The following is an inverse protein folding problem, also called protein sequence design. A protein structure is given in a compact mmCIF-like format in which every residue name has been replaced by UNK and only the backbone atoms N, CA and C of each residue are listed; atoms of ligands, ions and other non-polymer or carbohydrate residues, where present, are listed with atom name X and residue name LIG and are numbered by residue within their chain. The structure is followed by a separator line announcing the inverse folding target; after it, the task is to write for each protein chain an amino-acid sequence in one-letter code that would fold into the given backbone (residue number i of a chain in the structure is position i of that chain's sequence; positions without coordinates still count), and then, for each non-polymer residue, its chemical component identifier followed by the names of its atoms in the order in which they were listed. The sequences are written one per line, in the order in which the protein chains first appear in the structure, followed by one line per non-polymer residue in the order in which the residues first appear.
data_IF_263667804665
#
_entry.id   IF_263667804665
#
_cell.length_a   1.000
_cell.length_b   1.000
_cell.length_c   1.000
_cell.angle_alpha   90.00
_cell.angle_beta   90.00
_cell.angle_gamma   90.00
#
_symmetry.space_group_name_H-M   'P 1'
#
loop_
_entity.id
_entity.type
_entity.pdbx_description
1 polymer ?
#
# COMPACT_ATOMS: atom_id res chain seq x y z
N UNK A 1 -36.48 3.50 1.46
CA UNK A 1 -37.26 2.86 0.87
C UNK A 1 -38.07 3.85 0.60
N UNK A 2 -38.93 4.54 1.39
CA UNK A 2 -40.44 5.55 0.83
C UNK A 2 -40.39 6.16 -0.38
N UNK A 3 -38.97 7.14 -0.77
CA UNK A 3 -39.25 7.56 -1.81
C UNK A 3 -39.27 6.54 -3.04
N UNK A 4 -38.60 5.25 -3.25
CA UNK A 4 -38.94 4.26 -4.23
C UNK A 4 -40.71 4.01 -4.10
N UNK A 5 -40.74 3.49 -3.23
CA UNK A 5 -42.46 3.18 -3.00
C UNK A 5 -43.28 4.57 -3.52
N UNK A 6 -42.98 5.22 -3.12
CA UNK A 6 -43.65 6.56 -3.51
C UNK A 6 -43.95 6.85 -5.49
N UNK A 7 -42.12 6.56 -5.87
CA UNK A 7 -42.39 6.43 -7.36
C UNK A 7 -43.06 5.57 -7.55
N UNK A 8 -43.09 3.78 -7.19
CA UNK A 8 -43.55 2.99 -7.96
C UNK A 8 -45.32 3.40 -7.92
N UNK A 9 -45.53 3.44 -6.69
CA UNK A 9 -46.71 3.78 -6.24
C UNK A 9 -47.86 4.60 -7.42
N UNK A 10 -46.99 6.38 -7.81
CA UNK A 10 -47.23 6.84 -8.65
C UNK A 10 -47.12 6.46 -10.10
N UNK A 11 -46.10 5.60 -10.46
CA UNK A 11 -46.56 5.32 -12.19
C UNK A 11 -47.12 3.58 -12.28
N UNK A 12 -47.57 3.20 -10.83
CA UNK A 12 -48.44 2.13 -11.05
C UNK A 12 -49.89 2.30 -11.50
N UNK A 13 -49.92 3.88 -10.75
CA UNK A 13 -51.30 4.39 -11.17
C UNK A 13 -52.10 4.44 -12.74
N UNK A 14 -51.40 4.27 -13.80
CA UNK A 14 -51.38 4.69 -15.18
C UNK A 14 -50.76 3.64 -15.80
N UNK A 15 -50.11 2.76 -15.10
CA UNK A 15 -49.02 1.70 -16.26
C UNK A 15 -48.25 0.20 -15.50
N UNK A 16 -48.12 -0.62 -16.44
CA UNK A 16 -47.85 -1.48 -16.08
C UNK A 16 -46.26 -1.54 -15.47
N UNK A 17 -45.68 -1.43 -14.31
CA UNK A 17 -44.00 -1.29 -14.16
C UNK A 17 -42.97 -2.58 -13.88
N UNK A 18 -41.97 -2.76 -14.02
CA UNK A 18 -40.63 -3.77 -14.07
C UNK A 18 -40.11 -2.90 -13.11
N UNK A 19 -39.85 -3.42 -11.54
CA UNK A 19 -38.52 -2.76 -10.82
C UNK A 19 -37.65 -3.61 -10.47
N UNK A 20 -36.26 -2.82 -11.12
CA UNK A 20 -35.37 -3.99 -10.04
C UNK A 20 -34.98 -3.57 -9.35
N UNK A 21 -35.02 -3.67 -7.71
CA UNK A 21 -34.54 -3.94 -6.35
C UNK A 21 -33.49 -4.68 -6.10
N UNK A 22 -32.42 -3.53 -4.95
CA UNK A 22 -31.37 -4.74 -4.11
C UNK A 22 -32.54 -5.38 -3.35
N UNK A 23 -32.31 -6.93 -3.03
CA UNK A 23 -33.08 -7.97 -1.96
C UNK A 23 -32.98 -7.20 -0.80
N UNK A 24 -31.94 -6.26 -0.19
CA UNK A 24 -32.03 -6.01 0.76
C UNK A 24 -33.38 -4.80 1.42
N UNK A 25 -33.85 -4.25 0.06
CA UNK A 25 -34.74 -3.35 0.28
C UNK A 25 -36.17 -3.67 0.52
N UNK A 26 -36.38 -5.51 0.50
CA UNK A 26 -37.52 -5.80 0.01
C UNK A 26 -37.96 -6.22 1.12
N UNK A 27 -37.55 -6.98 2.34
CA UNK A 27 -38.12 -7.47 3.55
C UNK A 27 -38.11 -5.89 4.56
N UNK A 28 -38.93 -6.96 5.72
CA UNK A 28 -39.05 -6.42 6.89
C UNK A 28 -40.09 -4.63 7.26
N UNK A 29 -40.36 -4.28 8.04
CA UNK A 29 -41.57 -3.28 8.58
C UNK A 29 -41.44 -2.01 7.52
N UNK A 30 -40.16 -1.77 7.71
CA UNK A 30 -39.63 -0.61 6.80
C UNK A 30 -39.04 -1.07 4.90
N UNK A 31 -39.40 -2.10 4.55
CA UNK A 31 -39.19 -3.11 3.40
C UNK A 31 -40.14 -2.26 2.21
N UNK A 32 -39.87 -2.66 1.40
CA UNK A 32 -40.86 -2.29 -0.07
C UNK A 32 -42.07 -3.05 -0.01
N UNK A 33 -42.10 -4.06 -0.21
CA UNK A 33 -43.30 -4.91 -0.20
C UNK A 33 -44.23 -5.43 1.03
N UNK A 34 -43.80 -4.89 2.21
CA UNK A 34 -45.16 -4.38 3.37
C UNK A 34 -45.24 -2.80 3.16
N UNK A 35 -44.21 -2.00 2.89
CA UNK A 35 -44.90 -0.43 2.17
C UNK A 35 -45.88 -0.67 1.39
N UNK A 36 -45.84 -1.41 -0.02
CA UNK A 36 -46.84 -1.45 -1.25
C UNK A 36 -48.10 -2.18 -0.82
N UNK A 37 -48.24 -3.30 0.34
CA UNK A 37 -49.10 -3.77 1.22
C UNK A 37 -50.01 -2.90 1.87
N UNK A 38 -49.19 -2.09 2.41
CA UNK A 38 -49.76 -1.10 3.29
C UNK A 38 -50.46 0.00 2.59
N UNK A 39 -50.38 0.06 1.57
CA UNK A 39 -50.78 1.28 0.33
C UNK A 39 -52.23 0.36 -0.50
N UNK A 40 -52.22 -0.89 -0.21
CA UNK A 40 -53.36 -1.05 -0.55
C UNK A 40 -52.83 -2.37 -1.65
N UNK A 41 -51.96 -2.77 -2.39
CA UNK A 41 -51.48 -3.75 -3.23
C UNK A 41 -51.14 -5.06 -2.87
N UNK A 42 -51.41 -6.22 -3.47
CA UNK A 42 -51.40 -7.09 -2.87
C UNK A 42 -49.99 -8.01 -3.88
N UNK A 43 -49.07 -8.16 -2.87
CA UNK A 43 -47.91 -9.12 -3.01
C UNK A 43 -47.72 -10.35 -2.99
N UNK A 44 -47.51 -11.06 -4.27
CA UNK A 44 -47.63 -12.37 -4.05
C UNK A 44 -46.07 -12.56 -4.43
N UNK A 45 -44.98 -13.66 -3.80
CA UNK A 45 -43.94 -13.98 -4.60
C UNK A 45 -44.08 -15.03 -5.51
N UNK A 46 -43.35 -14.68 -6.64
CA UNK A 46 -43.38 -15.49 -7.94
C UNK A 46 -41.85 -16.60 -7.60
N UNK A 47 -42.54 -17.64 -7.09
CA UNK A 47 -41.43 -18.56 -6.61
C UNK A 47 -40.84 -19.83 -7.72
N UNK A 48 -40.12 -19.38 -8.83
CA UNK A 48 -40.01 -20.61 -9.75
C UNK A 48 -39.59 -21.87 -8.94
N UNK A 49 -39.81 -22.65 -9.74
CA UNK A 49 -39.55 -24.60 -9.89
C UNK A 49 -38.08 -24.50 -9.48
N UNK A 50 -37.42 -24.99 -8.39
CA UNK A 50 -35.94 -25.15 -8.30
C UNK A 50 -35.71 -26.30 -9.59
N UNK A 51 -34.80 -25.32 -10.10
CA UNK A 51 -34.27 -26.12 -11.40
C UNK A 51 -32.80 -26.30 -11.30
N UNK A 52 -32.05 -27.35 -11.76
CA UNK A 52 -30.57 -27.25 -11.98
C UNK A 52 -29.94 -26.29 -12.80
N UNK A 53 -31.12 -25.64 -13.82
CA UNK A 53 -30.51 -24.87 -14.46
C UNK A 53 -29.53 -23.34 -14.35
N UNK A 54 -30.29 -23.20 -13.45
CA UNK A 54 -29.52 -21.88 -12.75
C UNK A 54 -28.57 -22.11 -12.46
N UNK A 55 -28.21 -23.03 -11.64
CA UNK A 55 -26.66 -23.59 -11.11
C UNK A 55 -26.44 -23.92 -12.17
N UNK A 56 -26.62 -24.93 -13.08
CA UNK A 56 -25.79 -24.63 -14.61
C UNK A 56 -24.90 -23.71 -15.65
N UNK A 57 -26.19 -23.32 -15.45
CA UNK A 57 -25.76 -21.58 -15.75
C UNK A 57 -24.56 -21.06 -15.50
N UNK A 58 -24.55 -20.74 -13.57
CA UNK A 58 -24.25 -20.08 -12.73
C UNK A 58 -22.72 -20.51 -13.08
N UNK A 59 -22.53 -21.95 -12.99
CA UNK A 59 -21.27 -22.69 -12.98
C UNK A 59 -20.35 -22.40 -14.84
N UNK A 60 -20.87 -22.79 -15.82
CA UNK A 60 -20.67 -22.17 -17.16
C UNK A 60 -20.19 -21.18 -17.19
N UNK A 61 -21.16 -20.04 -16.70
CA UNK A 61 -20.34 -18.68 -16.14
C UNK A 61 -19.08 -18.35 -15.51
N UNK A 62 -19.08 -19.22 -14.73
CA UNK A 62 -18.13 -19.01 -13.50
C UNK A 62 -16.99 -19.44 -13.85
N UNK A 63 -16.83 -20.65 -14.87
CA UNK A 63 -15.67 -21.31 -15.20
C UNK A 63 -15.55 -20.59 -16.80
N UNK A 64 -16.05 -19.86 -17.09
CA UNK A 64 -15.65 -19.00 -18.01
C UNK A 64 -14.39 -18.16 -17.93
N UNK A 65 -13.46 -18.54 -18.05
CA UNK A 65 -11.91 -17.76 -18.58
C UNK A 65 -11.76 -16.77 -19.44
N UNK A 66 -11.74 -15.60 -19.56
CA UNK A 66 -11.69 -14.84 -21.00
C UNK A 66 -10.27 -14.42 -21.05
N UNK A 67 -9.84 -14.66 -22.67
CA UNK A 67 -8.55 -13.97 -22.93
C UNK A 67 -8.18 -12.92 -22.32
N UNK A 68 -6.89 -13.22 -21.60
CA UNK A 68 -6.41 -11.61 -21.09
C UNK A 68 -4.51 -11.58 -21.54
N UNK A 69 -4.40 -10.60 -22.09
CA UNK A 69 -3.03 -10.10 -22.03
C UNK A 69 -2.27 -9.69 -20.93
N UNK A 70 -1.01 -10.15 -20.77
CA UNK A 70 0.00 -9.85 -19.37
C UNK A 70 0.80 -9.33 -20.07
N UNK A 71 1.32 -7.97 -20.28
CA UNK A 71 2.40 -6.86 -20.83
C UNK A 71 3.40 -6.77 -19.44
N UNK A 72 4.80 -6.52 -20.08
CA UNK A 72 5.28 -5.49 -19.43
C UNK A 72 5.01 -4.28 -18.59
N UNK A 73 5.56 -4.31 -16.97
CA UNK A 73 4.90 -3.00 -16.66
C UNK A 73 5.86 -3.29 -15.56
N UNK A 74 6.44 -1.29 -14.95
CA UNK A 74 7.12 -1.02 -14.19
C UNK A 74 6.66 -0.05 -13.01
N UNK A 75 6.87 -0.35 -11.56
CA UNK A 75 6.49 0.71 -11.05
C UNK A 75 7.45 1.98 -11.27
N UNK A 76 6.59 3.29 -11.11
CA UNK A 76 7.21 4.63 -11.57
C UNK A 76 8.11 5.11 -11.28
N UNK A 77 9.18 4.63 -10.36
CA UNK A 77 10.80 4.74 -9.57
C UNK A 77 11.37 3.65 -10.40
N UNK A 78 10.46 2.78 -11.33
CA UNK A 78 11.45 2.17 -12.39
C UNK A 78 12.27 0.80 -11.33
N UNK A 79 11.87 1.08 -10.24
CA UNK A 79 13.03 -0.24 -9.12
C UNK A 79 12.19 -1.70 -9.36
N UNK A 80 11.10 -1.77 -9.37
CA UNK A 80 10.23 -3.56 -9.58
C UNK A 80 9.50 -3.18 -11.27
N UNK A 81 9.83 -4.22 -12.23
CA UNK A 81 9.35 -4.58 -13.18
C UNK A 81 8.75 -6.10 -13.35
N UNK A 82 7.42 -6.18 -14.00
CA UNK A 82 7.38 -7.59 -13.75
C UNK A 82 6.13 -7.59 -15.15
N UNK A 83 5.53 -8.41 -15.07
CA UNK A 83 4.15 -8.46 -16.27
C UNK A 83 3.12 -8.63 -15.22
N UNK A 84 2.36 -7.70 -16.10
CA UNK A 84 0.71 -7.29 -15.40
C UNK A 84 -0.37 -7.49 -16.31
N UNK A 85 -1.75 -7.23 -15.64
CA UNK A 85 -2.70 -7.13 -16.86
C UNK A 85 -3.13 -5.88 -17.38
N UNK A 86 -2.54 -4.52 -16.57
CA UNK A 86 -2.70 -3.06 -16.81
C UNK A 86 -1.32 -2.48 -16.39
N UNK A 87 -1.59 -1.42 -16.87
CA UNK A 87 -0.86 -0.48 -16.00
C UNK A 87 -0.83 -0.80 -14.45
N UNK A 88 0.19 -0.16 -13.67
CA UNK A 88 0.21 -0.55 -12.29
C UNK A 88 -0.24 0.84 -11.86
N UNK A 89 -1.53 0.81 -11.46
CA UNK A 89 -2.18 2.41 -10.95
C UNK A 89 -1.84 2.07 -9.27
N UNK A 90 -1.39 3.68 -9.29
CA UNK A 90 -0.99 4.26 -7.41
C UNK A 90 -2.46 4.43 -6.61
N UNK A 91 -2.71 3.72 -5.74
CA UNK A 91 -3.39 4.46 -4.31
C UNK A 91 -3.01 3.99 -3.35
N UNK A 92 -3.62 4.74 -1.79
CA UNK A 92 -3.08 5.02 -0.87
C UNK A 92 -4.43 3.62 0.47
N UNK A 93 -4.17 3.25 1.16
CA UNK A 93 -4.96 2.79 1.92
C UNK A 93 -4.23 2.35 3.18
N UNK A 94 -4.61 3.12 4.28
CA UNK A 94 -3.93 3.15 6.01
C UNK A 94 -2.80 3.65 5.78
N UNK A 95 -2.16 4.89 5.07
CA UNK A 95 -1.69 5.35 5.26
C UNK A 95 -0.18 5.35 4.04
N UNK A 96 -0.26 3.58 4.15
CA UNK A 96 0.63 2.94 3.08
C UNK A 96 0.35 3.00 1.90
N UNK A 97 1.36 3.14 0.55
CA UNK A 97 1.57 2.81 -1.12
C UNK A 97 1.43 1.67 -1.11
N UNK A 98 0.31 1.44 -2.41
CA UNK A 98 -0.12 0.49 -3.07
C UNK A 98 -0.27 0.50 -4.61
N UNK A 99 0.33 -0.80 -5.41
CA UNK A 99 0.34 -0.19 -6.84
C UNK A 99 -0.90 -1.70 -7.08
N UNK A 100 -1.91 -1.37 -7.84
CA UNK A 100 -2.88 -2.52 -8.40
C UNK A 100 -2.97 -2.52 -9.74
N UNK A 101 -2.80 -3.57 -10.73
CA UNK A 101 -2.90 -4.02 -11.94
C UNK A 101 -4.27 -5.14 -11.88
N UNK A 102 -6.14 -4.56 -12.04
CA UNK A 102 -6.68 -5.52 -12.22
C UNK A 102 -6.82 -6.25 -13.28
N UNK A 103 -7.59 -7.44 -13.13
CA UNK A 103 -8.22 -7.54 -14.90
C UNK A 103 -9.30 -7.82 -14.28
N UNK A 104 -10.54 -6.86 -14.47
CA UNK A 104 -11.82 -6.86 -14.16
C UNK A 104 -12.54 -7.66 -14.79
N UNK A 105 -12.00 -8.51 -15.87
CA UNK A 105 -13.20 -9.39 -16.93
C UNK A 105 -12.98 -10.67 -15.90
N UNK A 106 -12.07 -11.34 -15.34
CA UNK A 106 -12.00 -12.29 -14.59
C UNK A 106 -11.61 -12.57 -13.28
N UNK A 107 -12.24 -11.28 -12.80
CA UNK A 107 -12.56 -10.60 -11.50
C UNK A 107 -11.11 -11.16 -10.48
N UNK A 108 -9.68 -10.77 -11.79
CA UNK A 108 -8.52 -11.32 -10.79
C UNK A 108 -7.53 -9.99 -10.53
N UNK A 109 -6.42 -9.93 -9.63
CA UNK A 109 -5.87 -8.74 -9.58
C UNK A 109 -4.27 -9.18 -8.82
N UNK A 110 -3.68 -7.86 -9.52
CA UNK A 110 -2.13 -8.56 -8.91
C UNK A 110 -2.01 -6.82 -7.81
N UNK A 111 -1.38 -6.72 -6.59
CA UNK A 111 -1.27 -6.04 -5.98
C UNK A 111 0.58 -5.98 -5.34
N UNK A 112 1.07 -4.70 -5.39
CA UNK A 112 2.66 -4.50 -5.19
C UNK A 112 2.48 -3.65 -3.94
N UNK A 113 2.88 -3.76 -2.83
CA UNK A 113 2.99 -3.33 -1.22
C UNK A 113 4.32 -2.95 -1.18
N UNK A 114 4.93 -1.88 -0.59
CA UNK A 114 6.48 -1.76 -0.56
C UNK A 114 6.58 -1.08 0.96
N UNK A 115 7.08 -1.71 2.19
CA UNK A 115 7.22 -1.45 3.92
C UNK A 115 8.43 -1.43 3.46
N UNK A 116 9.00 0.21 3.86
CA UNK A 116 10.59 0.58 4.52
C UNK A 116 10.51 -0.31 5.24
N UNK A 117 11.85 -0.75 5.83
CA UNK A 117 12.44 -1.68 6.86
C UNK A 117 13.11 -0.53 7.53
N UNK A 118 13.24 0.63 7.84
CA UNK A 118 14.10 1.64 8.79
C UNK A 118 12.98 2.87 8.77
N UNK A 119 12.84 2.94 10.03
CA UNK A 119 12.16 4.23 10.61
C UNK A 119 13.42 5.30 11.19
N UNK A 120 14.16 5.95 10.35
CA UNK A 120 14.64 7.04 10.28
C UNK A 120 16.22 6.32 11.19
N UNK A 121 16.11 5.54 11.86
CA UNK A 121 17.52 4.88 12.90
C UNK A 121 17.18 3.36 12.41
N UNK A 122 18.38 2.81 11.89
CA UNK A 122 17.98 1.11 12.02
C UNK A 122 17.76 0.82 13.58
N UNK A 123 16.75 0.32 13.62
CA UNK A 123 16.30 -0.10 14.96
C UNK A 123 16.96 -1.53 14.79
N UNK A 124 17.64 -2.16 16.41
CA UNK A 124 18.08 -2.95 15.98
C UNK A 124 17.36 -4.48 16.20
N UNK A 125 16.49 -4.22 15.68
CA UNK A 125 15.36 -5.21 15.37
C UNK A 125 15.19 -5.49 13.56
N UNK A 126 17.02 -6.22 12.97
CA UNK A 126 16.81 -6.44 11.61
C UNK A 126 15.64 -7.50 11.46
N UNK A 127 15.05 -7.21 10.29
CA UNK A 127 13.98 -8.20 9.93
C UNK A 127 14.20 -8.89 9.24
N UNK A 128 14.37 -10.11 9.96
CA UNK A 128 15.00 -11.67 9.62
C UNK A 128 13.79 -12.08 8.70
N UNK A 129 13.95 -13.07 7.93
CA UNK A 129 13.07 -13.57 6.63
C UNK A 129 12.42 -14.54 7.82
N UNK A 130 12.72 -15.00 9.21
CA UNK A 130 11.46 -16.04 9.78
C UNK A 130 10.89 -15.16 10.95
N UNK A 131 11.10 -13.58 11.40
CA UNK A 131 10.31 -12.65 11.29
C UNK A 131 9.62 -12.37 10.45
N UNK A 132 9.68 -12.06 9.24
CA UNK A 132 8.85 -11.41 8.26
C UNK A 132 8.02 -12.73 8.24
N UNK A 133 7.86 -13.53 7.98
CA UNK A 133 7.33 -15.12 7.91
C UNK A 133 6.11 -14.93 9.05
N UNK A 134 6.56 -14.77 10.17
CA UNK A 134 5.55 -14.55 11.33
C UNK A 134 4.56 -13.50 11.22
N UNK A 135 5.16 -12.56 11.03
CA UNK A 135 4.21 -11.29 10.87
C UNK A 135 3.31 -11.29 9.36
N UNK A 136 4.06 -11.47 8.58
CA UNK A 136 3.35 -11.46 7.19
C UNK A 136 2.14 -13.17 7.20
N UNK A 137 2.06 -13.67 7.70
CA UNK A 137 1.42 -15.02 7.60
C UNK A 137 0.26 -15.15 8.86
N UNK A 138 0.14 -14.09 10.24
CA UNK A 138 -1.05 -13.84 10.35
C UNK A 138 -2.09 -13.07 9.70
N UNK A 139 -1.19 -12.22 8.89
CA UNK A 139 -2.48 -11.92 7.85
C UNK A 139 -2.92 -12.13 6.46
N UNK A 140 -1.63 -13.50 5.84
CA UNK A 140 -2.43 -14.06 4.94
C UNK A 140 -3.73 -15.05 5.56
N UNK A 141 -5.16 -14.54 5.00
CA UNK A 141 -6.33 -15.17 5.44
C UNK A 141 -6.47 -16.54 4.33
N UNK A 142 -6.68 -17.65 5.22
CA UNK A 142 -6.68 -19.47 4.53
C UNK A 142 -5.68 -20.35 5.27
N UNK A 143 -6.02 -20.90 4.14
CA UNK A 143 -4.89 -22.54 4.08
C UNK A 143 -3.69 -21.95 3.44
N UNK A 144 -2.25 -22.41 3.90
CA UNK A 144 -1.10 -22.36 3.17
C UNK A 144 -0.88 -23.43 2.34
N UNK A 145 -1.19 -23.63 0.92
CA UNK A 145 -0.49 -24.69 0.49
C UNK A 145 0.25 -24.98 -0.20
N UNK A 146 1.29 -24.00 -0.25
CA UNK A 146 2.72 -24.35 -0.96
C UNK A 146 3.53 -23.29 -0.41
N UNK A 147 4.61 -22.74 0.65
CA UNK A 147 5.32 -22.46 0.65
C UNK A 147 7.32 -22.37 0.06
N UNK A 148 7.41 -21.80 -0.55
CA UNK A 148 8.91 -21.83 -0.86
C UNK A 148 9.92 -21.16 -0.41
N UNK A 149 10.94 -21.06 0.28
CA UNK A 149 12.24 -19.90 0.39
C UNK A 149 12.70 -19.36 -1.32
N UNK A 150 12.78 -18.02 -1.50
CA UNK A 150 13.56 -17.41 -2.47
C UNK A 150 14.84 -16.72 -2.45
N UNK A 151 15.44 -16.98 -3.01
CA UNK A 151 17.14 -16.80 -3.18
C UNK A 151 17.64 -15.53 -3.95
N UNK A 152 16.60 -15.59 -4.96
CA UNK A 152 16.95 -14.58 -6.32
C UNK A 152 15.60 -13.94 -6.80
N UNK A 153 15.36 -12.23 -7.12
CA UNK A 153 16.54 -11.65 -7.06
C UNK A 153 17.20 -11.00 -5.73
N UNK A 154 16.24 -11.40 -4.50
CA UNK A 154 16.90 -10.96 -3.43
C UNK A 154 16.23 -12.19 -2.84
N UNK A 155 16.95 -11.88 -1.31
CA UNK A 155 16.00 -13.27 -0.12
C UNK A 155 14.85 -12.67 -0.01
N UNK A 156 13.38 -13.67 0.30
CA UNK A 156 12.32 -13.95 0.13
C UNK A 156 11.65 -15.32 0.28
N UNK A 157 10.45 -14.87 -0.08
CA UNK A 157 9.10 -15.86 0.51
C UNK A 157 8.25 -16.22 -0.98
N UNK A 158 8.13 -17.45 -1.25
CA UNK A 158 7.13 -17.66 -1.94
C UNK A 158 5.71 -18.79 -1.45
N UNK A 159 5.02 -17.95 -1.34
CA UNK A 159 3.34 -18.41 -0.51
C UNK A 159 2.29 -18.55 -1.90
N UNK A 160 1.73 -19.96 -2.00
CA UNK A 160 0.03 -20.35 -2.47
C UNK A 160 -0.51 -20.47 -1.08
N UNK A 161 -1.60 -19.60 -1.31
CA UNK A 161 -2.72 -19.48 -0.28
C UNK A 161 -3.91 -19.85 -0.83
N UNK A 162 -4.78 -20.55 -0.23
CA UNK A 162 -6.54 -20.92 -0.63
C UNK A 162 -7.17 -20.31 0.60
N UNK A 163 -8.05 -19.25 0.09
CA UNK A 163 -9.06 -18.75 1.21
C UNK A 163 -10.09 -19.24 1.66
N UNK A 164 -10.74 -18.96 2.20
CA UNK A 164 -12.27 -19.46 2.96
C UNK A 164 -13.47 -19.69 1.96
N UNK A 165 -12.77 -18.75 1.10
CA UNK A 165 -14.08 -18.48 -0.35
C UNK A 165 -13.73 -19.86 -1.32
N UNK A 166 -12.33 -20.02 -1.16
CA UNK A 166 -11.87 -20.91 -2.06
C UNK A 166 -10.71 -20.23 -3.10
N UNK A 167 -10.99 -18.72 -3.46
CA UNK A 167 -10.25 -18.55 -3.97
C UNK A 167 -8.41 -18.83 -3.73
N UNK A 168 -7.92 -18.40 -4.85
CA UNK A 168 -5.99 -19.04 -4.65
C UNK A 168 -5.55 -17.29 -4.57
N UNK A 169 -4.33 -17.04 -3.84
CA UNK A 169 -3.04 -16.14 -4.05
C UNK A 169 -1.95 -16.64 -3.81
N UNK A 170 -1.23 -16.11 -4.74
CA UNK A 170 -0.17 -16.23 -5.06
C UNK A 170 0.82 -15.04 -4.56
N UNK A 171 1.42 -15.83 -3.35
CA UNK A 171 2.32 -13.95 -2.81
C UNK A 171 4.07 -14.24 -3.12
N UNK A 172 4.71 -13.20 -3.64
CA UNK A 172 6.20 -13.57 -3.46
C UNK A 172 6.44 -12.50 -2.50
N UNK A 173 7.41 -12.28 -1.17
CA UNK A 173 7.55 -11.65 -0.02
C UNK A 173 9.47 -11.20 -0.33
N UNK A 174 9.62 -10.06 -0.63
CA UNK A 174 11.12 -10.22 -1.21
C UNK A 174 11.70 -8.92 0.49
N UNK A 175 12.94 -9.34 1.18
CA UNK A 175 13.35 -8.44 1.69
C UNK A 175 14.60 -7.92 0.76
N UNK A 176 14.47 -6.82 0.15
CA UNK A 176 15.40 -5.30 -0.37
C UNK A 176 15.91 -4.79 0.75
N UNK A 177 17.12 -4.07 0.15
CA UNK A 177 18.12 -3.23 1.18
C UNK A 177 17.46 -2.09 2.26
N UNK A 178 16.12 -1.51 1.69
CA UNK A 178 15.90 -0.92 2.08
C UNK A 178 14.22 -0.92 2.58
N UNK A 179 13.69 -2.57 2.18
CA UNK A 179 12.12 -2.32 1.68
C UNK A 179 11.35 -3.93 1.85
N UNK A 180 10.53 -4.22 2.58
CA UNK A 180 9.59 -5.40 2.35
C UNK A 180 8.86 -5.19 0.97
N UNK A 181 8.74 -5.76 -0.30
CA UNK A 181 8.07 -5.69 -1.23
C UNK A 181 7.60 -7.23 -1.47
N UNK A 182 6.07 -6.58 -1.24
CA UNK A 182 5.21 -7.74 -1.67
C UNK A 182 4.21 -7.18 -2.59
N UNK A 183 4.06 -8.75 -3.39
CA UNK A 183 3.71 -9.00 -4.99
C UNK A 183 3.01 -10.30 -4.51
N UNK A 184 1.16 -9.56 -5.10
CA UNK A 184 0.29 -10.77 -4.17
C UNK A 184 -0.95 -10.85 -5.59
N UNK A 185 -0.87 -11.42 -6.20
CA UNK A 185 -2.27 -12.36 -7.36
C UNK A 185 -2.77 -13.05 -6.73
N UNK A 186 -4.04 -12.47 -7.27
CA UNK A 186 -5.49 -13.41 -6.90
C UNK A 186 -6.12 -13.61 -7.51
N UNK A 187 -7.17 -14.26 -7.34
CA UNK A 187 -8.15 -14.93 -8.46
C UNK A 187 -8.84 -16.22 -7.97
N UNK A 188 -9.72 -16.22 -8.94
CA UNK A 188 -10.27 -18.11 -9.03
C UNK A 188 -8.94 -18.78 -8.87
N UNK A 189 -9.22 -20.43 -8.82
CA UNK A 189 -7.42 -21.24 -8.70
C UNK A 189 -7.19 -21.10 -9.80
N UNK A 190 -8.07 -21.71 -11.05
CA UNK A 190 -7.67 -22.17 -12.31
C UNK A 190 -6.46 -20.95 -12.87
N UNK A 191 -7.61 -20.16 -12.93
CA UNK A 191 -6.81 -18.36 -13.18
C UNK A 191 -5.61 -18.42 -12.66
N UNK A 192 -5.60 -18.04 -11.77
CA UNK A 192 -4.14 -17.99 -10.38
C UNK A 192 -2.96 -19.15 -10.92
N UNK A 193 -3.57 -20.27 -10.63
CA UNK A 193 -2.28 -21.41 -11.31
C UNK A 193 -2.08 -21.22 -12.71
N UNK A 194 -2.99 -20.44 -13.67
CA UNK A 194 -2.37 -20.59 -15.50
C UNK A 194 -1.25 -19.78 -15.24
N UNK A 195 -1.53 -18.52 -14.71
CA UNK A 195 -1.27 -17.29 -14.80
C UNK A 195 -0.07 -16.73 -13.87
N UNK A 196 0.48 -17.87 -12.72
CA UNK A 196 1.06 -17.36 -11.70
C UNK A 196 2.68 -17.83 -12.32
N UNK A 197 2.78 -17.99 -13.10
CA UNK A 197 4.50 -18.46 -13.55
C UNK A 197 4.81 -17.15 -14.42
N UNK A 198 4.17 -17.17 -15.40
CA UNK A 198 4.17 -16.05 -16.33
C UNK A 198 4.57 -14.59 -15.66
N UNK A 199 4.16 -14.00 -14.28
CA UNK A 199 3.55 -13.14 -13.47
C UNK A 199 5.06 -13.07 -12.48
N UNK A 200 5.30 -14.19 -11.88
CA UNK A 200 6.55 -14.10 -10.90
C UNK A 200 7.62 -14.34 -11.66
N UNK A 201 7.64 -15.60 -12.67
CA UNK A 201 8.70 -15.60 -13.35
C UNK A 201 9.65 -14.01 -14.11
N UNK A 202 8.66 -13.29 -14.05
CA UNK A 202 9.07 -11.54 -14.95
C UNK A 202 9.48 -10.97 -14.07
N UNK A 203 9.66 -11.36 -12.93
CA UNK A 203 10.12 -10.14 -11.90
C UNK A 203 11.44 -9.88 -11.98
N UNK A 204 11.64 -8.83 -12.12
CA UNK A 204 12.64 -8.26 -12.34
C UNK A 204 12.97 -6.44 -11.63
N UNK A 205 13.93 -6.71 -9.95
CA UNK A 205 14.06 -5.40 -9.19
C UNK A 205 15.63 -4.95 -10.35
N UNK A 206 15.85 -3.60 -10.11
CA UNK A 206 16.96 -2.27 -10.41
C UNK A 206 17.91 -2.66 -9.98
N UNK A 207 19.01 -3.08 -10.33
CA UNK A 207 19.96 -3.47 -9.54
C UNK A 207 20.68 -2.04 -8.68
N UNK A 208 20.78 -1.78 -7.24
CA UNK A 208 21.01 -0.70 -6.61
C UNK A 208 22.42 -0.07 -7.57
N UNK A 209 23.07 1.09 -7.95
CA UNK A 209 24.10 1.56 -7.73
C UNK A 209 24.72 1.75 -6.41
N UNK A 210 25.77 1.40 -6.32
CA UNK A 210 26.63 2.26 -4.97
C UNK A 210 27.36 3.25 -5.37
N UNK A 211 26.30 4.58 -5.87
CA UNK A 211 26.65 5.84 -6.38
C UNK A 211 25.91 7.08 -5.57
N UNK A 212 26.41 8.36 -5.38
CA UNK A 212 25.84 9.46 -4.71
C UNK A 212 25.26 10.27 -6.60
N UNK A 213 23.74 10.43 -6.18
CA UNK A 213 23.86 11.24 -7.27
C UNK A 213 22.80 12.57 -6.86
N UNK A 214 22.56 13.87 -7.42
CA UNK A 214 22.50 15.06 -7.03
C UNK A 214 20.65 14.53 -6.79
N UNK A 215 20.09 14.61 -5.33
CA UNK A 215 18.99 14.28 -4.83
C UNK A 215 18.67 16.03 -5.17
N UNK A 216 17.01 16.39 -5.91
CA UNK A 216 16.71 17.83 -5.52
C UNK A 216 15.26 17.64 -5.40
N UNK A 217 15.04 18.38 -4.07
CA UNK A 217 13.97 18.14 -2.77
C UNK A 217 12.67 18.64 -4.43
N UNK A 218 11.39 18.35 -3.65
CA UNK A 218 10.04 19.12 -4.09
C UNK A 218 10.57 20.57 -4.18
N UNK A 219 9.86 21.07 -5.19
CA UNK A 219 9.89 22.99 -5.01
C UNK A 219 11.62 23.13 -5.36
N UNK A 220 12.58 22.57 -5.51
CA UNK A 220 13.34 22.99 -5.61
C UNK A 220 13.77 23.80 -4.37
N UNK A 221 13.79 23.45 -2.87
CA UNK A 221 14.28 23.78 -2.00
C UNK A 221 15.70 23.74 -1.27
N UNK A 222 15.97 21.89 -1.51
CA UNK A 222 17.32 21.83 -1.56
C UNK A 222 17.65 20.72 -2.37
N UNK A 223 19.38 20.98 -2.50
CA UNK A 223 19.48 19.40 -3.49
C UNK A 223 20.81 18.92 -2.02
N UNK A 224 20.67 17.31 -2.51
CA UNK A 224 21.94 17.21 -1.82
C UNK A 224 22.24 15.84 -2.42
N UNK A 225 23.68 15.38 -1.90
CA UNK A 225 24.18 14.31 -3.02
C UNK A 225 23.57 12.91 -1.94
N UNK A 226 23.13 12.44 -2.48
CA UNK A 226 21.81 11.18 -2.10
C UNK A 226 22.02 9.67 -2.53
N UNK A 227 21.93 8.74 -2.14
CA UNK A 227 21.82 7.45 -3.06
C UNK A 227 21.07 7.20 -4.11
N UNK A 228 21.70 6.85 -5.14
CA UNK A 228 21.01 6.57 -6.54
C UNK A 228 19.36 5.67 -5.94
N UNK A 229 19.88 4.35 -5.29
CA UNK A 229 19.07 3.85 -4.19
C UNK A 229 18.60 4.35 -3.00
N UNK A 230 17.48 4.92 -3.49
CA UNK A 230 16.46 5.14 -2.25
C UNK A 230 14.94 5.34 -2.59
N UNK A 231 14.01 5.43 -1.20
CA UNK A 231 12.77 5.68 -1.24
C UNK A 231 12.02 7.01 -0.51
N UNK A 232 11.01 6.99 -0.73
CA UNK A 232 10.30 8.43 -0.21
C UNK A 232 9.05 7.80 -0.02
N UNK A 233 8.98 7.83 1.70
CA UNK A 233 7.82 7.60 2.00
C UNK A 233 6.59 9.44 2.59
N UNK A 234 5.68 9.42 2.27
CA UNK A 234 5.15 10.53 2.60
C UNK A 234 4.20 10.50 3.75
N UNK A 235 4.28 10.99 4.86
CA UNK A 235 3.42 10.75 5.87
C UNK A 235 2.48 11.57 5.63
N UNK A 236 2.04 11.91 5.10
CA UNK A 236 0.44 12.44 4.71
C UNK A 236 -0.32 13.38 5.57
N UNK A 237 -1.14 12.90 6.42
CA UNK A 237 -1.79 13.55 7.96
C UNK A 237 -0.57 14.20 8.56
N UNK A 238 0.81 14.29 8.25
CA UNK A 238 2.43 14.76 9.42
C UNK A 238 2.53 15.96 8.45
N UNK A 239 2.42 16.58 7.52
CA UNK A 239 3.31 17.42 6.86
C UNK A 239 4.46 16.35 6.64
N UNK A 240 4.96 15.28 6.92
CA UNK A 240 6.31 15.08 6.74
C UNK A 240 6.67 13.75 5.41
N UNK A 241 8.21 14.03 5.01
CA UNK A 241 8.59 13.49 3.79
C UNK A 241 9.48 12.52 4.80
N UNK A 242 10.28 11.20 4.27
CA UNK A 242 11.14 10.41 5.12
C UNK A 242 11.79 10.15 3.41
N UNK A 243 12.97 10.64 3.10
CA UNK A 243 13.47 9.58 2.31
C UNK A 243 14.77 9.04 2.57
N UNK A 244 15.06 7.60 2.36
CA UNK A 244 15.70 6.83 3.03
C UNK A 244 16.43 6.34 1.95
N UNK A 245 17.74 6.30 1.61
CA UNK A 245 18.90 5.41 0.92
C UNK A 245 20.35 4.94 1.71
N UNK A 246 20.39 3.89 0.70
CA UNK A 246 21.53 2.86 1.06
C UNK A 246 22.77 2.40 -0.06
N UNK A 247 23.86 2.64 0.55
CA UNK A 247 24.85 2.36 -0.21
C UNK A 247 26.01 1.79 0.76
N UNK A 248 26.11 0.06 0.63
CA UNK A 248 26.91 -0.57 0.77
C UNK A 248 25.95 -1.02 2.62
N UNK A 249 26.95 -0.92 3.34
CA UNK A 249 26.24 -0.81 5.05
C UNK A 249 25.95 0.98 5.77
N UNK A 250 26.04 1.67 5.09
CA UNK A 250 25.92 2.72 5.58
C UNK A 250 24.58 3.24 4.57
N UNK A 251 23.83 4.09 5.85
CA UNK A 251 22.15 4.35 5.77
C UNK A 251 22.34 6.05 5.48
N UNK A 252 21.35 6.33 4.59
CA UNK A 252 21.46 8.02 4.80
C UNK A 252 19.87 8.16 4.52
N UNK A 253 19.78 9.16 5.42
CA UNK A 253 18.30 9.85 5.28
C UNK A 253 18.30 11.15 5.12
N UNK A 254 16.95 11.50 4.74
CA UNK A 254 16.59 13.11 4.90
C UNK A 254 15.21 12.96 5.09
N UNK A 255 14.69 13.76 6.38
CA UNK A 255 13.40 14.37 7.04
C UNK A 255 12.78 15.79 6.80
N UNK A 256 12.06 15.65 5.52
CA UNK A 256 11.26 17.30 5.82
C UNK A 256 9.93 17.33 6.57
N UNK A 257 10.35 18.35 7.14
CA UNK A 257 8.65 18.51 8.28
C UNK A 257 8.01 19.72 7.88
N UNK A 258 6.60 19.99 7.49
CA UNK A 258 6.13 21.13 7.42
C UNK A 258 5.52 21.76 8.62
N UNK A 259 6.04 22.34 9.33
CA UNK A 259 5.44 23.21 10.74
C UNK A 259 3.93 23.37 10.14
N UNK A 260 3.05 23.07 10.87
CA UNK A 260 1.54 23.51 10.22
C UNK A 260 1.12 24.79 11.16
N UNK A 261 1.34 24.80 12.10
CA UNK A 261 1.29 26.02 13.20
C UNK A 261 2.00 26.83 13.89
N UNK A 262 2.06 27.73 13.12
CA UNK A 262 2.80 29.14 13.17
C UNK A 262 2.36 30.03 13.60
N UNK A 263 1.15 30.03 14.27
CA UNK A 263 0.40 30.68 15.36
C UNK A 263 1.45 31.12 16.62
N UNK A 264 1.32 30.15 17.61
CA UNK A 264 2.63 30.11 18.33
C UNK A 264 3.99 30.53 18.22
N UNK A 265 4.50 30.50 17.05
CA UNK A 265 6.08 31.15 16.77
C UNK A 265 6.55 32.37 17.60
N UNK A 266 6.82 32.61 18.85
CA UNK A 266 6.86 34.08 19.07
C UNK A 266 8.56 34.75 18.50
N UNK A 267 9.60 33.37 18.86
CA UNK A 267 10.94 34.53 18.40
C UNK A 267 11.43 33.08 17.41
N UNK A 268 11.80 33.12 15.85
CA UNK A 268 12.48 32.41 15.28
C UNK A 268 13.32 31.55 15.72
N UNK A 269 14.51 32.06 16.45
CA UNK A 269 15.92 31.84 16.54
C UNK A 269 15.53 30.62 17.59
N UNK A 270 14.80 31.35 18.96
CA UNK A 270 14.57 30.28 19.87
C UNK A 270 13.89 29.09 19.56
N UNK A 271 12.80 28.93 18.90
CA UNK A 271 12.04 28.11 18.44
C UNK A 271 12.66 26.99 17.29
N UNK A 272 13.33 27.63 16.09
CA UNK A 272 14.26 26.92 15.52
C UNK A 272 15.30 26.35 16.31
N UNK A 273 15.99 26.75 17.28
CA UNK A 273 17.27 25.72 18.29
C UNK A 273 16.10 24.92 18.99
N UNK A 274 14.84 25.01 19.62
CA UNK A 274 14.20 24.51 20.06
C UNK A 274 13.68 22.88 19.51
N UNK A 275 13.41 22.83 18.57
CA UNK A 275 13.05 22.52 17.61
C UNK A 275 14.34 21.06 17.11
N UNK A 276 15.13 21.81 16.63
CA UNK A 276 16.34 20.94 16.61
C UNK A 276 16.91 20.56 17.77
N UNK A 277 17.35 20.64 18.97
CA UNK A 277 17.58 20.34 19.97
C UNK A 277 16.60 19.03 20.43
N UNK A 278 15.78 19.25 20.68
CA UNK A 278 14.52 17.77 20.67
C UNK A 278 14.74 17.14 19.40
N UNK A 279 14.57 17.17 18.34
CA UNK A 279 14.90 16.13 17.33
C UNK A 279 16.48 15.50 17.80
N UNK A 280 17.62 16.19 17.98
CA UNK A 280 18.60 15.50 18.35
C UNK A 280 18.65 14.56 19.71
N UNK A 281 18.07 15.17 20.43
CA UNK A 281 17.87 14.44 21.65
C UNK A 281 17.47 13.01 21.66
N UNK A 282 16.60 12.37 20.35
CA UNK A 282 16.28 11.11 19.89
C UNK A 282 17.33 10.44 19.85
N UNK A 283 18.46 10.46 18.88
CA UNK A 283 19.97 10.48 18.30
C UNK A 283 20.85 10.55 19.56
N UNK A 284 20.50 10.62 21.06
CA UNK A 284 21.60 11.08 22.20
C UNK A 284 22.88 12.20 21.88
N UNK A 285 22.29 12.90 20.88
CA UNK A 285 23.82 13.71 20.29
C UNK A 285 23.96 14.74 22.15
N UNK A 286 24.46 15.19 22.48
CA UNK A 286 25.06 16.06 23.55
C UNK A 286 25.74 16.80 22.92
N UNK A 287 27.15 16.53 22.12
CA UNK A 287 27.61 17.63 21.86
C UNK A 287 27.23 18.03 20.56
N UNK A 288 26.76 19.03 20.00
CA UNK A 288 26.27 19.06 19.00
C UNK A 288 26.55 21.49 18.65
N UNK A 289 26.57 21.65 17.50
CA UNK A 289 26.89 23.34 17.49
C UNK A 289 26.00 23.73 16.22
N UNK A 290 24.88 24.85 16.65
CA UNK A 290 24.18 25.44 15.69
C UNK A 290 24.75 26.84 15.59
N UNK A 291 24.21 27.32 14.63
CA UNK A 291 24.42 28.99 14.14
C UNK A 291 23.37 29.24 13.44
N UNK A 292 22.61 30.76 13.39
CA UNK A 292 21.94 31.08 12.47
C UNK A 292 22.64 31.77 11.51
N UNK A 293 22.58 31.33 9.87
CA UNK A 293 23.40 31.63 8.94
C UNK A 293 22.33 32.84 8.08
N UNK A 294 22.69 33.63 7.66
CA UNK A 294 22.83 35.18 7.16
C UNK A 294 21.49 35.41 7.65
N UNK A 295 20.63 35.79 8.62
CA UNK A 295 19.64 35.60 9.28
C UNK A 295 18.29 35.23 8.34
N UNK A 296 18.78 33.48 7.90
CA UNK A 296 18.01 33.33 6.82
C UNK A 296 17.02 31.77 7.42
N UNK A 297 18.22 31.49 7.99
CA UNK A 297 18.08 29.82 8.76
C UNK A 297 18.94 29.08 10.11
N UNK A 298 18.35 28.90 10.44
CA UNK A 298 19.50 28.18 11.65
C UNK A 298 19.90 26.94 11.25
N UNK A 299 21.30 26.73 11.00
CA UNK A 299 21.90 25.44 10.64
C UNK A 299 22.40 24.39 12.07
N UNK A 300 22.11 23.05 12.57
CA UNK A 300 22.47 22.53 13.36
C UNK A 300 23.44 21.24 13.37
N UNK A 301 24.24 20.72 13.55
CA UNK A 301 24.99 19.67 13.07
C UNK A 301 25.89 18.98 14.31
N UNK A 302 25.24 17.74 14.36
CA UNK A 302 25.93 16.65 15.32
C UNK A 302 26.69 15.46 15.11
N UNK A 303 27.22 15.44 15.86
CA UNK A 303 27.77 13.18 15.80
C UNK A 303 27.24 12.78 16.94
N UNK A 304 26.82 11.21 16.84
CA UNK A 304 26.49 10.37 17.97
C UNK A 304 27.35 9.39 17.84
N UNK A 305 27.53 8.44 18.76
CA UNK A 305 27.89 6.88 18.34
C UNK A 305 26.53 6.05 18.63
N UNK A 306 26.31 4.91 17.75
CA UNK A 306 25.14 4.47 17.70
C UNK A 306 25.30 3.51 19.17
N UNK A 307 26.32 3.50 19.75
CA UNK A 307 26.18 2.73 20.91
C UNK A 307 27.55 3.54 22.05
N UNK A 308 27.88 2.81 23.15
CA UNK A 308 29.50 3.45 23.63
C UNK A 308 30.42 2.54 23.00
N UNK A 309 29.83 1.41 22.39
CA UNK A 309 30.77 0.13 21.76
C UNK A 309 30.76 0.22 20.70
N UNK A 310 29.98 0.93 19.65
CA UNK A 310 30.04 1.19 18.09
C UNK A 310 31.25 2.03 17.91
N UNK A 311 31.68 1.40 16.80
CA UNK A 311 32.74 1.96 15.67
C UNK A 311 31.59 3.20 14.95
N UNK A 312 30.56 2.89 15.12
CA UNK A 312 29.24 3.60 13.93
C UNK A 312 29.02 5.13 14.40
N UNK A 313 29.23 5.92 13.50
CA UNK A 313 29.35 7.45 13.67
C UNK A 313 27.46 7.96 13.04
N UNK A 314 26.75 8.39 13.98
CA UNK A 314 25.56 9.10 13.30
C UNK A 314 26.13 10.49 13.06
N UNK A 315 25.92 10.88 11.58
CA UNK A 315 26.30 12.10 11.08
C UNK A 315 25.16 13.32 11.18
N UNK A 316 24.42 14.38 11.81
CA UNK A 316 23.58 14.75 11.32
C UNK A 316 23.59 16.38 11.45
N UNK A 317 22.82 16.48 10.31
CA UNK A 317 22.54 18.38 9.56
C UNK A 317 21.19 18.51 9.55
N UNK A 318 20.62 19.31 10.87
CA UNK A 318 19.34 20.41 10.75
C UNK A 318 19.31 21.34 9.83
N UNK A 319 18.48 21.83 9.24
CA UNK A 319 18.13 22.89 8.66
C UNK A 319 16.61 23.44 9.19
N UNK A 320 16.25 24.47 9.48
CA UNK A 320 15.33 25.24 9.56
C UNK A 320 14.60 26.67 9.21
N UNK A 321 14.08 26.78 8.15
CA UNK A 321 13.75 27.86 7.65
C UNK A 321 12.58 28.49 8.44
#
# INVERSE_FOLDING_TARGET
NTNMVHVLDSLMQSQSVFAGVGAAHLPGNKGMLKMLEDKGYTVKPLLSKQTTVAQTKKEQIEAFIAPTSITKQSTPDGFLTLKAFTELYEFYYGGQKYYISPDMTNGAYLTISRFNTFDYLPNDKEISLDRLDNFLFEDIPGDIIKKEILSNPYPGISILNKTKKGDYQKYHIYKTPLEVVVIKFAGQKEYVLKNEAPIFKSIKFKTPTNTLTTFTSTYNKYKVNFPEYHTTDNVQNAGQKLIQGKIKDDYYFVKEVAFNDVYYIEEDKFEAKYIVTNFFKDFEIEDSTGEYKNNKYYSYEGVAKKDSTSLENIHLKSIVK
#
